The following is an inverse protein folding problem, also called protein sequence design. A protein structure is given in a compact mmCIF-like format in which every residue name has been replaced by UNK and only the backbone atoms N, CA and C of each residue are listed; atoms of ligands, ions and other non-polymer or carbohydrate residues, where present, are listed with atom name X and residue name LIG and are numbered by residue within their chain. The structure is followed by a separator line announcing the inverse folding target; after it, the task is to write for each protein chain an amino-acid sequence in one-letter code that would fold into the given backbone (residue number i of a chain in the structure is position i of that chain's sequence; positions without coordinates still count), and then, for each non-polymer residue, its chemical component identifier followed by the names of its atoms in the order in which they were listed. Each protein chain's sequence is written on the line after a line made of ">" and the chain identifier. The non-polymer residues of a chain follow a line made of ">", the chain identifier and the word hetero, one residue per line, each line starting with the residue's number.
data_IF_545834616436
#
_entry.id   IF_545834616436
#
_cell.length_a   1.000
_cell.length_b   1.000
_cell.length_c   1.000
_cell.angle_alpha   90.00
_cell.angle_beta   90.00
_cell.angle_gamma   90.00
#
_symmetry.space_group_name_H-M   'P 1'
#
loop_
_entity.id
_entity.type
_entity.pdbx_description
1 polymer ?
#
# COMPACT_ATOMS: atom_id res chain seq x y z
N UNK A 1 30.92 23.09 49.00
CA UNK A 1 30.60 23.84 47.53
C UNK A 1 31.29 22.89 46.32
N UNK A 2 30.54 22.06 45.57
CA UNK A 2 30.90 21.13 44.53
C UNK A 2 30.16 21.64 43.11
N UNK A 3 30.58 22.05 42.42
CA UNK A 3 29.76 22.12 41.14
C UNK A 3 30.32 21.13 40.18
N UNK A 4 29.17 20.35 40.11
CA UNK A 4 29.36 19.26 38.97
C UNK A 4 28.26 19.57 38.20
N UNK A 5 28.97 20.28 36.28
CA UNK A 5 28.37 20.68 36.07
C UNK A 5 27.30 19.68 34.83
N UNK A 6 26.11 20.64 34.54
CA UNK A 6 25.50 20.06 33.27
C UNK A 6 26.09 19.88 32.16
N UNK A 7 26.13 18.51 31.79
CA UNK A 7 26.38 17.92 30.33
C UNK A 7 25.31 17.86 29.60
N UNK A 8 24.47 18.70 28.68
CA UNK A 8 23.83 18.76 27.84
C UNK A 8 23.74 17.79 27.04
N UNK A 9 22.60 16.68 26.93
CA UNK A 9 22.68 16.15 25.84
C UNK A 9 22.21 15.08 25.60
N UNK A 10 20.79 14.64 26.55
CA UNK A 10 19.97 13.86 25.95
C UNK A 10 19.29 13.38 24.61
N UNK A 11 20.69 13.02 23.98
CA UNK A 11 20.02 12.19 22.47
C UNK A 11 18.76 11.72 22.86
N UNK A 12 17.42 12.05 22.27
CA UNK A 12 16.28 11.32 21.90
C UNK A 12 16.67 10.30 20.94
N UNK A 13 17.81 9.07 21.57
CA UNK A 13 17.82 8.34 20.46
C UNK A 13 16.59 7.43 20.77
N UNK A 14 15.50 7.44 20.07
CA UNK A 14 14.22 7.03 19.73
C UNK A 14 14.59 5.16 19.15
N UNK A 15 14.44 4.49 20.87
CA UNK A 15 14.56 3.17 20.93
C UNK A 15 13.78 2.47 19.83
N UNK A 16 13.61 2.58 18.47
CA UNK A 16 13.24 2.20 17.17
C UNK A 16 13.47 0.16 17.42
N UNK A 17 12.81 -0.76 17.60
CA UNK A 17 13.00 -1.92 17.56
C UNK A 17 13.30 -2.45 16.58
N UNK A 18 14.28 -3.00 15.96
CA UNK A 18 14.92 -3.11 15.38
C UNK A 18 14.29 -3.82 14.01
N UNK A 19 14.64 -3.76 12.86
CA UNK A 19 13.67 -4.85 11.80
C UNK A 19 13.88 -6.22 11.78
N UNK A 20 13.08 -7.39 11.87
CA UNK A 20 13.06 -8.56 11.89
C UNK A 20 14.15 -8.90 10.46
N UNK A 21 14.85 -10.36 10.74
CA UNK A 21 15.26 -10.52 9.28
C UNK A 21 14.18 -11.15 8.08
N UNK A 22 14.36 -10.79 7.11
CA UNK A 22 13.83 -11.10 5.77
C UNK A 22 13.43 -12.33 5.49
N UNK A 23 14.22 -13.44 6.03
CA UNK A 23 13.93 -14.43 6.08
C UNK A 23 12.23 -15.12 6.45
N UNK A 24 11.96 -15.69 6.21
CA UNK A 24 10.82 -16.87 7.14
C UNK A 24 11.01 -17.31 8.40
N UNK A 25 10.59 -17.16 9.15
CA UNK A 25 10.20 -17.89 10.19
C UNK A 25 9.20 -17.76 10.83
N UNK A 26 9.64 -18.39 12.40
CA UNK A 26 8.22 -18.24 13.33
C UNK A 26 7.21 -16.89 13.29
N UNK A 27 5.81 -17.09 13.77
CA UNK A 27 5.32 -15.61 13.91
C UNK A 27 5.02 -15.25 14.83
N UNK A 28 6.46 -14.38 15.14
CA UNK A 28 6.48 -13.90 16.64
C UNK A 28 5.98 -12.36 16.65
N UNK A 29 5.82 -11.78 18.03
CA UNK A 29 4.81 -10.96 18.28
C UNK A 29 5.98 -9.37 17.93
N UNK A 30 6.83 -9.90 17.94
CA UNK A 30 8.25 -9.03 16.98
C UNK A 30 7.98 -9.10 15.65
N UNK A 31 7.87 -10.12 14.87
CA UNK A 31 7.46 -10.04 13.59
C UNK A 31 6.26 -9.60 12.86
N UNK A 32 5.18 -9.88 13.92
CA UNK A 32 3.75 -9.02 13.69
C UNK A 32 4.27 -7.78 13.89
N UNK A 33 4.45 -7.30 14.74
CA UNK A 33 4.76 -5.98 15.22
C UNK A 33 5.67 -4.58 14.23
N UNK A 34 6.43 -5.03 13.52
CA UNK A 34 7.59 -4.79 12.41
C UNK A 34 6.65 -4.71 11.44
N UNK A 35 5.95 -5.59 10.86
CA UNK A 35 4.75 -6.09 9.77
C UNK A 35 3.73 -4.82 10.02
N UNK A 36 3.01 -4.85 11.07
CA UNK A 36 1.75 -3.41 11.20
C UNK A 36 2.91 -2.63 11.06
N UNK A 37 3.88 -2.11 12.09
CA UNK A 37 4.58 -0.48 11.84
C UNK A 37 5.04 -0.65 10.53
N UNK A 38 5.61 -1.03 9.41
CA UNK A 38 5.70 -1.20 8.19
C UNK A 38 4.50 -0.82 7.29
N UNK A 39 3.66 -1.84 7.81
CA UNK A 39 2.42 -1.60 6.93
C UNK A 39 1.67 -0.14 6.79
N UNK A 40 1.98 0.57 8.13
CA UNK A 40 1.57 2.07 8.31
C UNK A 40 1.79 3.34 7.33
N UNK A 41 3.67 2.62 6.82
CA UNK A 41 3.84 3.68 5.82
C UNK A 41 3.91 3.55 4.64
N UNK A 42 3.60 1.98 4.04
CA UNK A 42 3.55 1.63 2.73
C UNK A 42 2.13 1.49 2.44
N UNK A 43 1.22 1.99 3.22
CA UNK A 43 -0.59 1.76 3.32
C UNK A 43 -1.13 2.79 1.96
N UNK A 44 -0.17 3.95 1.43
CA UNK A 44 -0.72 4.64 0.43
C UNK A 44 -0.54 4.01 -0.92
N UNK A 45 0.91 3.56 -1.08
CA UNK A 45 1.41 3.32 -1.85
C UNK A 45 0.77 1.86 -2.68
N UNK A 46 0.50 1.03 -1.19
CA UNK A 46 -0.38 -0.41 -1.57
C UNK A 46 -1.63 0.39 -2.21
N UNK A 47 -2.33 1.13 -1.54
CA UNK A 47 -3.72 1.48 -1.93
C UNK A 47 -3.44 1.80 -3.65
N UNK A 48 -2.80 2.58 -3.86
CA UNK A 48 -2.34 3.20 -5.20
C UNK A 48 -2.41 2.25 -6.44
N UNK A 49 -1.42 0.98 -6.21
CA UNK A 49 -1.45 0.40 -6.78
C UNK A 49 -2.45 -1.12 -6.78
N UNK A 50 -3.08 -1.70 -5.62
CA UNK A 50 -4.31 -2.39 -5.59
C UNK A 50 -5.42 -1.71 -6.42
N UNK A 51 -5.60 -0.27 -6.29
CA UNK A 51 -6.82 0.59 -6.99
C UNK A 51 -6.57 0.45 -8.19
N UNK A 52 -5.06 0.97 -9.23
CA UNK A 52 -4.66 0.69 -10.27
C UNK A 52 -4.33 -0.95 -11.01
N UNK A 53 -4.32 -1.61 -10.06
CA UNK A 53 -4.41 -3.19 -10.96
C UNK A 53 -5.99 -3.52 -10.44
N UNK A 54 -6.98 -2.74 -10.03
CA UNK A 54 -8.60 -3.07 -10.46
C UNK A 54 -9.30 -1.95 -11.70
N UNK A 55 -8.37 -1.23 -11.87
CA UNK A 55 -8.55 -0.16 -13.02
C UNK A 55 -8.88 -1.41 -14.86
N UNK A 56 -10.23 -0.85 -15.15
CA UNK A 56 -9.86 -1.91 -16.95
C UNK A 56 -8.75 -1.18 -17.69
N UNK A 57 -8.78 -2.25 -18.52
CA UNK A 57 -7.74 -1.81 -19.49
C UNK A 57 -8.26 -1.12 -20.79
N UNK A 58 -9.45 -0.76 -20.51
CA UNK A 58 -9.98 0.15 -21.59
C UNK A 58 -9.66 1.76 -21.46
N UNK A 59 -9.52 2.94 -22.50
CA UNK A 59 -9.12 3.95 -23.02
C UNK A 59 -9.97 4.69 -23.12
N UNK A 60 -11.63 4.22 -23.12
CA UNK A 60 -12.67 4.40 -23.72
C UNK A 60 -13.76 5.16 -22.66
N UNK A 61 -13.64 6.50 -22.26
CA UNK A 61 -14.38 7.44 -20.94
C UNK A 61 -15.85 7.34 -20.70
N UNK A 62 -16.52 6.35 -21.80
CA UNK A 62 -17.58 6.12 -21.64
C UNK A 62 -17.90 5.04 -20.44
N UNK A 63 -17.18 3.68 -21.25
CA UNK A 63 -17.26 2.50 -20.80
C UNK A 63 -16.42 2.60 -19.21
N UNK A 64 -15.29 3.15 -19.08
CA UNK A 64 -14.40 3.98 -17.16
C UNK A 64 -15.95 4.01 -16.60
N UNK A 65 -16.12 5.45 -17.10
CA UNK A 65 -17.60 5.60 -16.39
C UNK A 65 -18.70 4.55 -15.95
N UNK A 66 -18.72 3.98 -16.61
CA UNK A 66 -20.01 2.98 -16.36
C UNK A 66 -18.93 1.91 -15.27
N UNK A 67 -17.91 1.37 -15.82
CA UNK A 67 -17.49 0.30 -14.80
C UNK A 67 -17.42 1.21 -13.72
N UNK A 68 -16.41 2.77 -13.40
CA UNK A 68 -16.06 3.18 -11.98
C UNK A 68 -17.29 3.09 -11.66
N UNK A 69 -18.74 3.53 -12.22
CA UNK A 69 -20.13 3.66 -11.38
C UNK A 69 -20.70 2.06 -11.36
N UNK A 70 -20.08 1.13 -11.66
CA UNK A 70 -21.03 0.04 -11.23
C UNK A 70 -21.11 -0.85 -10.03
N UNK A 71 -22.10 -1.59 -9.69
CA UNK A 71 -22.18 -2.37 -7.87
C UNK A 71 -20.47 -3.15 -7.94
N UNK A 72 -19.91 -3.47 -9.44
CA UNK A 72 -19.73 -4.49 -9.13
C UNK A 72 -17.68 -4.06 -9.04
N UNK A 73 -17.52 -2.76 -9.02
CA UNK A 73 -16.39 -2.09 -8.99
C UNK A 73 -16.10 -1.90 -7.38
N UNK A 74 -17.78 -1.34 -7.09
CA UNK A 74 -18.05 -0.68 -5.42
C UNK A 74 -17.21 -1.87 -4.75
N UNK A 75 -18.31 -3.31 -4.98
CA UNK A 75 -18.30 -4.92 -4.32
C UNK A 75 -16.23 -5.26 -4.03
N UNK A 76 -15.86 -5.09 -5.32
CA UNK A 76 -14.45 -5.55 -5.52
C UNK A 76 -13.90 -5.20 -4.47
N UNK A 77 -13.83 -3.39 -4.26
CA UNK A 77 -13.23 -2.41 -3.29
C UNK A 77 -14.06 -3.19 -2.16
N UNK A 78 -14.87 -2.74 -1.66
CA UNK A 78 -15.81 -3.48 -0.42
C UNK A 78 -15.17 -4.73 -0.36
N UNK A 79 -14.96 -6.20 -0.79
CA UNK A 79 -14.81 -6.96 -0.70
C UNK A 79 -12.93 -7.60 -0.45
N UNK A 80 -12.76 -6.37 1.03
CA UNK A 80 -11.23 -5.95 1.29
C UNK A 80 -10.52 -7.36 1.64
N UNK A 81 -11.62 -8.75 1.67
CA UNK A 81 -10.54 -9.95 2.06
C UNK A 81 -10.27 -10.50 0.57
N UNK A 82 -11.15 -10.48 -0.52
CA UNK A 82 -10.39 -10.79 -1.59
C UNK A 82 -9.51 -10.35 -1.95
N UNK A 83 -9.84 -8.46 -2.15
CA UNK A 83 -8.66 -7.90 -2.93
C UNK A 83 -7.51 -7.61 -2.10
N UNK A 84 -7.52 -7.59 -1.18
CA UNK A 84 -6.09 -8.15 -0.08
C UNK A 84 -5.33 -9.28 -0.10
N UNK A 85 -5.98 -10.23 -0.66
CA UNK A 85 -5.55 -11.55 -0.63
C UNK A 85 -4.22 -11.69 -0.80
N UNK A 86 -3.53 -12.42 -0.03
CA UNK A 86 -2.06 -12.41 -0.38
C UNK A 86 -1.43 -12.88 -1.40
N UNK A 87 -1.87 -13.86 -1.97
CA UNK A 87 -1.59 -14.51 -3.34
C UNK A 87 -1.53 -13.47 -4.40
N UNK A 88 -2.63 -12.63 -4.42
CA UNK A 88 -3.21 -11.47 -5.27
C UNK A 88 -1.86 -10.46 -5.03
N UNK A 89 -2.07 -9.85 -4.29
CA UNK A 89 -1.19 -8.89 -3.87
C UNK A 89 0.28 -9.32 -4.05
N UNK A 90 0.99 -10.31 -3.65
CA UNK A 90 2.19 -11.38 -4.18
C UNK A 90 2.30 -11.26 -5.73
N UNK A 91 1.44 -11.46 -6.46
CA UNK A 91 1.45 -11.28 -7.44
C UNK A 91 1.19 -10.04 -8.74
N UNK A 92 0.36 -8.81 -7.65
CA UNK A 92 0.77 -7.63 -8.08
C UNK A 92 2.11 -7.96 -8.02
N UNK A 93 2.80 -7.25 -6.74
CA UNK A 93 4.23 -7.01 -6.03
C UNK A 93 5.56 -7.52 -6.89
N UNK A 94 5.11 -8.57 -6.81
CA UNK A 94 6.07 -9.72 -8.01
C UNK A 94 6.41 -8.81 -9.22
N UNK A 95 5.16 -8.79 -10.01
CA UNK A 95 5.01 -7.96 -11.78
C UNK A 95 5.53 -6.94 -11.19
N UNK A 96 5.17 -6.04 -10.49
CA UNK A 96 5.30 -4.22 -10.35
C UNK A 96 7.30 -4.32 -9.76
N UNK A 97 7.38 -5.49 -9.82
CA UNK A 97 8.91 -5.15 -8.71
C UNK A 97 9.62 -4.48 -8.07
N UNK A 98 8.20 -4.44 -6.77
CA UNK A 98 8.26 -3.45 -5.83
C UNK A 98 8.40 -4.71 -4.63
N UNK A 99 9.69 -4.00 -3.41
CA UNK A 99 9.86 -4.66 -2.32
C UNK A 99 9.31 -3.95 -0.90
N UNK A 100 8.75 -4.53 -0.13
CA UNK A 100 9.23 -3.74 1.64
C UNK A 100 10.99 -3.32 1.61
N UNK A 101 11.30 -2.14 1.87
CA UNK A 101 12.07 -1.64 2.25
C UNK A 101 12.21 -1.17 3.98
N UNK A 102 12.81 -1.49 4.84
CA UNK A 102 12.72 -1.03 6.32
C UNK A 102 14.25 -0.07 6.28
N UNK A 103 13.76 0.90 6.40
CA UNK A 103 14.89 2.34 6.84
C UNK A 103 15.46 2.00 8.09
N UNK A 104 16.57 2.67 8.08
CA UNK A 104 17.73 2.98 9.19
C UNK A 104 16.74 3.52 10.66
N UNK A 105 15.65 4.69 10.14
CA UNK A 105 15.40 5.31 10.75
C UNK A 105 13.92 5.16 11.34
N UNK A 106 13.45 3.40 11.46
CA UNK A 106 12.68 2.74 11.71
C UNK A 106 11.30 2.99 10.70
N UNK A 107 11.23 4.23 9.61
CA UNK A 107 10.21 3.57 8.92
C UNK A 107 10.11 2.58 7.48
N UNK A 108 9.45 2.79 6.58
CA UNK A 108 9.70 1.32 5.72
C UNK A 108 8.77 2.57 4.48
N UNK A 109 9.28 2.07 3.26
CA UNK A 109 9.00 2.38 1.66
C UNK A 109 8.69 1.30 0.73
N UNK A 110 8.22 1.06 0.10
CA UNK A 110 8.33 0.43 -1.13
C UNK A 110 8.66 0.80 -2.24
N UNK A 111 9.97 0.09 -2.81
CA UNK A 111 10.94 0.54 -3.42
C UNK A 111 11.12 -0.59 -4.72
N UNK A 112 11.67 -0.13 -6.22
CA UNK A 112 11.57 -1.10 -7.20
C UNK A 112 12.85 -2.19 -6.34
N UNK A 113 12.95 -3.37 -7.21
CA UNK A 113 13.50 -3.72 -6.73
C UNK A 113 15.28 -3.42 -7.87
N UNK A 114 16.40 -3.96 -6.96
CA UNK A 114 17.49 -4.21 -7.89
C UNK A 114 17.57 -4.48 -9.27
N UNK A 115 17.97 -4.12 -10.34
CA UNK A 115 17.64 -4.41 -11.28
C UNK A 115 17.84 -6.05 -11.86
N UNK A 116 17.05 -7.02 -11.83
CA UNK A 116 17.06 -8.93 -12.34
C UNK A 116 16.26 -8.90 -10.74
N UNK A 117 16.61 -8.37 -9.53
CA UNK A 117 15.75 -9.36 -8.15
C UNK A 117 14.30 -9.79 -8.34
N UNK A 118 14.02 -11.06 -8.08
CA UNK A 118 12.50 -10.77 -8.01
C UNK A 118 11.92 -10.29 -5.91
N UNK A 119 11.10 -9.39 -6.07
CA UNK A 119 10.65 -9.91 -4.77
C UNK A 119 10.19 -10.73 -4.20
N UNK A 120 10.62 -10.95 -2.85
CA UNK A 120 10.43 -12.57 -2.36
C UNK A 120 8.58 -12.19 -1.72
N UNK A 121 7.88 -12.56 -2.02
CA UNK A 121 6.73 -12.89 -0.59
C UNK A 121 5.84 -13.98 -0.87
N UNK A 122 5.92 -14.65 0.36
CA UNK A 122 4.80 -15.59 1.09
C UNK A 122 3.57 -15.57 0.09
N UNK A 123 2.83 -16.52 -0.34
CA UNK A 123 1.53 -16.37 -0.90
C UNK A 123 0.73 -16.98 0.24
N UNK A 124 0.94 -17.71 0.74
CA UNK A 124 0.32 -18.24 2.33
C UNK A 124 0.66 -17.86 3.64
N UNK A 125 0.56 -16.89 3.80
CA UNK A 125 1.46 -15.91 4.69
C UNK A 125 0.23 -16.15 6.39
N UNK A 126 0.04 -17.66 6.79
CA UNK A 126 -0.79 -17.56 7.98
C UNK A 126 -0.39 -18.85 8.85
N UNK A 127 0.41 -19.15 8.04
CA UNK A 127 0.85 -20.33 9.30
C UNK A 127 2.21 -19.34 10.39
N UNK A 128 2.07 -20.10 11.68
CA UNK A 128 2.69 -20.41 12.76
C UNK A 128 3.94 -20.37 12.59
N UNK A 129 4.90 -21.03 11.54
CA UNK A 129 5.61 -21.99 11.75
C UNK A 129 6.55 -21.18 10.39
N UNK A 130 5.75 -20.14 9.45
CA UNK A 130 5.97 -20.71 8.36
C UNK A 130 5.50 -18.82 8.12
N UNK A 131 6.21 -17.73 8.28
CA UNK A 131 5.84 -16.25 8.65
C UNK A 131 6.77 -15.15 8.07
N UNK A 132 6.14 -14.33 6.98
CA UNK A 132 7.26 -13.53 6.23
C UNK A 132 6.39 -12.33 6.41
N UNK A 133 7.31 -11.57 7.51
CA UNK A 133 6.41 -10.03 8.10
C UNK A 133 6.62 -9.30 6.69
N UNK A 134 7.34 -9.08 6.10
CA UNK A 134 7.16 -8.14 4.46
C UNK A 134 5.48 -8.48 3.82
N UNK A 135 5.42 -10.24 3.71
CA UNK A 135 3.82 -9.97 3.42
C UNK A 135 3.15 -9.93 3.79
N UNK A 136 2.92 -9.77 5.48
CA UNK A 136 2.09 -9.52 6.17
C UNK A 136 2.30 -7.95 6.06
N UNK A 137 3.27 -7.30 5.96
CA UNK A 137 2.93 -6.02 5.87
C UNK A 137 2.06 -5.30 4.87
N UNK A 138 2.23 -5.88 3.62
CA UNK A 138 1.67 -5.69 2.47
C UNK A 138 0.22 -6.03 2.38
N UNK A 139 -0.17 -7.10 3.04
CA UNK A 139 -1.55 -7.73 3.15
C UNK A 139 -2.35 -6.89 4.31
N UNK A 140 -1.93 -6.31 5.26
CA UNK A 140 -2.19 -5.63 6.76
C UNK A 140 -2.44 -4.21 6.13
N UNK A 141 -1.04 -3.60 5.38
CA UNK A 141 -1.65 -2.15 4.71
C UNK A 141 -2.83 -2.44 3.79
N UNK A 142 -3.29 -3.35 2.75
CA UNK A 142 -4.33 -3.11 1.86
C UNK A 142 -5.34 -3.59 3.13
N UNK A 143 -5.60 -4.52 3.82
CA UNK A 143 -6.41 -4.52 4.93
C UNK A 143 -6.86 -3.42 5.76
N UNK A 144 -5.94 -2.32 6.57
CA UNK A 144 -6.47 -1.42 7.29
C UNK A 144 -7.33 -0.15 6.25
N UNK A 145 -6.92 -0.22 4.87
CA UNK A 145 -7.08 0.63 3.94
C UNK A 145 -8.46 0.31 3.18
N UNK A 146 -9.05 -0.74 2.74
CA UNK A 146 -10.03 -1.15 2.13
C UNK A 146 -11.09 -2.18 3.05
N UNK A 147 -10.45 -2.31 4.16
CA UNK A 147 -11.92 -2.69 5.34
C UNK A 147 -12.37 -1.11 5.78
N UNK A 148 -12.23 -0.63 5.68
CA UNK A 148 -12.59 0.86 6.84
C UNK A 148 -12.62 2.51 5.47
N UNK A 149 -11.87 2.12 4.78
CA UNK A 149 -12.01 3.43 3.69
C UNK A 149 -12.47 3.11 2.26
N UNK A 150 -12.91 2.08 1.93
CA UNK A 150 -13.17 1.35 0.49
C UNK A 150 -14.00 2.13 0.05
N UNK A 151 -15.39 2.27 1.00
CA UNK A 151 -16.18 3.56 -0.12
C UNK A 151 -15.92 4.90 -0.57
N UNK A 152 -14.67 5.27 0.82
CA UNK A 152 -14.01 6.61 0.31
C UNK A 152 -12.87 6.69 -0.80
N UNK A 153 -12.11 5.70 -0.80
CA UNK A 153 -11.48 5.35 -2.29
C UNK A 153 -12.36 5.47 -3.27
N UNK A 154 -13.36 4.97 -3.54
CA UNK A 154 -14.34 4.53 -4.29
C UNK A 154 -14.84 5.66 -4.72
N UNK A 155 -15.31 6.23 -3.71
CA UNK A 155 -16.28 7.66 -3.76
C UNK A 155 -14.89 8.74 -4.76
N UNK A 156 -13.87 8.90 -4.14
CA UNK A 156 -13.24 9.67 -4.36
C UNK A 156 -12.30 9.55 -5.88
N UNK A 157 -12.37 8.13 -6.61
CA UNK A 157 -11.95 8.04 -7.78
C UNK A 157 -12.88 8.36 -8.99
N UNK A 158 -14.33 8.09 -8.82
CA UNK A 158 -15.02 8.32 -9.54
C UNK A 158 -15.50 9.86 -9.09
N UNK A 159 -15.05 10.69 -8.34
CA UNK A 159 -15.26 11.96 -8.40
C UNK A 159 -14.12 12.76 -9.11
N UNK A 160 -12.97 12.07 -9.13
CA UNK A 160 -11.45 13.10 -9.93
C UNK A 160 -11.71 12.53 -11.35
N UNK A 161 -11.91 10.86 -11.58
CA UNK A 161 -12.59 10.67 -12.91
C UNK A 161 -13.51 11.75 -13.19
N UNK A 162 -14.63 12.00 -12.77
CA UNK A 162 -15.33 13.27 -13.14
C UNK A 162 -15.32 14.73 -13.66
N UNK A 163 -14.34 14.67 -12.68
CA UNK A 163 -13.51 16.31 -12.77
C UNK A 163 -12.44 15.73 -13.96
N UNK A 164 -11.48 15.08 -14.79
CA UNK A 164 -10.95 15.06 -15.73
C UNK A 164 -11.47 14.90 -16.85
N UNK A 165 -12.82 14.27 -16.86
CA UNK A 165 -13.69 13.85 -17.99
C UNK A 165 -14.22 15.61 -18.25
N UNK A 166 -14.40 16.22 -16.91
CA UNK A 166 -15.08 18.29 -17.31
C UNK A 166 -14.14 18.91 -17.96
N UNK A 167 -12.38 18.40 -17.65
CA UNK A 167 -11.82 19.61 -17.67
C UNK A 167 -10.89 19.51 -18.93
N UNK A 168 -11.16 17.98 -19.47
CA UNK A 168 -10.28 18.17 -21.38
C UNK A 168 -11.05 17.07 -22.18
N UNK A 169 -11.09 17.72 -23.35
CA UNK A 169 -11.62 16.82 -24.65
C UNK A 169 -10.26 15.62 -24.84
N UNK A 170 -9.98 14.82 -23.48
CA UNK A 170 -8.88 13.61 -23.51
C UNK A 170 -9.01 13.18 -24.90
N UNK A 171 -7.75 12.92 -25.19
CA UNK A 171 -6.84 11.38 -25.95
C UNK A 171 -6.84 10.23 -25.54
N UNK A 172 -7.45 9.05 -25.53
CA UNK A 172 -7.55 7.66 -25.02
C UNK A 172 -6.10 7.66 -24.22
N UNK A 173 -4.41 8.14 -24.42
CA UNK A 173 -3.37 7.72 -23.92
C UNK A 173 -3.60 8.89 -22.76
N UNK A 174 -4.33 9.98 -22.62
CA UNK A 174 -3.98 10.83 -21.47
C UNK A 174 -4.88 10.26 -20.20
N UNK A 175 -6.19 9.45 -20.76
CA UNK A 175 -6.88 9.15 -19.69
C UNK A 175 -6.24 8.21 -18.55
N UNK A 176 -5.31 6.97 -19.27
CA UNK A 176 -4.47 6.13 -18.63
C UNK A 176 -3.70 7.12 -17.30
N UNK A 177 -2.94 7.80 -18.01
CA UNK A 177 -1.99 9.10 -16.96
C UNK A 177 -2.68 9.66 -15.84
N UNK A 178 -4.12 10.22 -16.40
CA UNK A 178 -4.77 10.67 -15.63
C UNK A 178 -5.83 9.88 -14.28
N UNK A 179 -5.91 8.49 -14.88
CA UNK A 179 -6.65 7.43 -13.98
C UNK A 179 -5.52 7.35 -12.78
N UNK A 180 -3.98 7.08 -13.18
CA UNK A 180 -3.17 7.14 -12.20
C UNK A 180 -3.02 8.06 -10.91
N UNK A 181 -3.17 9.62 -11.08
CA UNK A 181 -3.57 10.47 -10.81
C UNK A 181 -4.93 10.63 -9.89
N UNK A 182 -5.65 9.73 -10.44
CA UNK A 182 -6.93 10.04 -9.40
C UNK A 182 -6.76 8.70 -8.61
N UNK A 183 -6.12 7.68 -9.10
CA UNK A 183 -5.71 6.81 -7.80
C UNK A 183 -4.64 7.19 -6.56
N UNK A 184 -3.66 7.93 -6.70
CA UNK A 184 -3.00 8.77 -6.03
C UNK A 184 -3.57 9.31 -4.84
N UNK A 185 -4.89 10.36 -5.60
CA UNK A 185 -5.80 11.71 -4.87
C UNK A 185 -6.45 10.62 -4.30
N UNK A 186 -7.22 9.61 -4.56
CA UNK A 186 -8.11 8.92 -3.58
C UNK A 186 -7.79 7.98 -2.73
N UNK A 187 -6.10 7.68 -2.78
CA UNK A 187 -6.16 6.83 -1.46
C UNK A 187 -5.34 7.71 -0.89
N UNK A 188 -4.85 9.30 -0.96
CA UNK A 188 -4.11 9.77 -0.55
C UNK A 188 -5.35 10.69 0.72
N UNK A 189 -6.11 10.44 -0.12
CA UNK A 189 -7.52 11.06 1.47
C UNK A 189 -7.88 9.97 2.62
N UNK A 190 -7.30 8.92 2.04
CA UNK A 190 -7.73 7.54 3.14
C UNK A 190 -6.68 7.99 4.66
N UNK A 191 -7.68 7.78 5.43
CA UNK A 191 -6.90 7.85 6.91
C UNK A 191 -5.95 7.32 7.00
N UNK A 192 -5.30 6.35 6.28
CA UNK A 192 -4.16 5.33 6.45
C UNK A 192 -3.11 5.89 5.47
N UNK A 193 -3.28 7.13 4.47
CA UNK A 193 -1.98 8.04 3.80
C UNK A 193 -1.84 8.80 4.99
N UNK A 194 -0.97 8.87 5.91
CA UNK A 194 -1.07 9.97 6.52
C UNK A 194 0.42 9.95 6.93
#
# INVERSE_FOLDING_TARGET
>A
MRVVLLLSGLCLVSCQEPWPSDSIGERTVERISAGKRAGKFIACTVCEHVVQSALPKTSEVDDLRKILASEEFVEHLGDAKTTCGMKRLATLFKRLKLEVAALPDGTAELRATKSHSEPFYEEINKSELAFHWKSFAVEHACLEVFRQDADSVHSAMLKEFDKLVADTPTEEQEVRGQMHTAAQTACGRTKFCR
#
